data_IF_624650140128
#
_entry.id   IF_624650140128
#
_cell.length_a   1.000
_cell.length_b   1.000
_cell.length_c   1.000
_cell.angle_alpha   90.00
_cell.angle_beta   90.00
_cell.angle_gamma   90.00
#
_symmetry.space_group_name_H-M   'P 1'
#
loop_
_entity.id
_entity.type
_entity.pdbx_description
1 polymer ?
#
# COMPACT_ATOMS: atom_id res chain seq x y z
N UNK A 1 -46.06 -23.22 -14.20
CA UNK A 1 -44.54 -23.82 -13.02
C UNK A 1 -45.11 -23.88 -11.73
N UNK A 2 -44.45 -25.49 -11.37
CA UNK A 2 -44.87 -25.21 -9.42
C UNK A 2 -44.03 -24.86 -8.82
N UNK A 3 -45.18 -23.89 -8.23
CA UNK A 3 -44.86 -23.14 -6.45
C UNK A 3 -44.47 -24.22 -5.67
N UNK A 4 -43.48 -24.85 -5.18
CA UNK A 4 -42.76 -25.42 -4.62
C UNK A 4 -42.17 -24.32 -3.40
N UNK A 5 -43.12 -24.28 -2.46
CA UNK A 5 -42.40 -23.93 -1.14
C UNK A 5 -42.14 -24.65 -0.22
N UNK A 6 -40.63 -24.83 0.06
CA UNK A 6 -39.63 -25.52 0.60
C UNK A 6 -39.82 -25.27 1.94
N UNK A 7 -39.71 -26.13 3.18
CA UNK A 7 -39.33 -25.73 4.72
C UNK A 7 -37.84 -25.68 4.39
N UNK A 8 -37.58 -23.68 4.89
CA UNK A 8 -36.59 -23.27 5.60
C UNK A 8 -36.28 -23.69 6.76
N UNK A 9 -34.54 -24.27 7.42
CA UNK A 9 -34.52 -24.35 8.81
C UNK A 9 -34.70 -22.62 9.31
N UNK A 10 -34.79 -22.79 10.83
CA UNK A 10 -34.57 -21.35 11.21
C UNK A 10 -33.12 -20.37 11.38
N UNK A 11 -32.42 -21.68 11.52
CA UNK A 11 -30.55 -21.16 11.08
C UNK A 11 -30.38 -20.74 9.68
N UNK A 12 -31.15 -21.57 8.70
CA UNK A 12 -30.77 -20.45 7.57
C UNK A 12 -30.86 -19.46 7.00
N UNK A 13 -32.12 -19.43 7.73
CA UNK A 13 -33.03 -17.76 7.55
C UNK A 13 -32.16 -16.82 7.99
N UNK A 14 -31.50 -16.93 9.52
CA UNK A 14 -30.92 -15.48 9.92
C UNK A 14 -29.71 -16.14 9.53
N UNK A 15 -28.87 -16.65 8.50
CA UNK A 15 -27.60 -16.77 8.19
C UNK A 15 -28.13 -15.65 6.64
N UNK A 16 -29.15 -15.93 6.13
CA UNK A 16 -29.85 -15.45 5.25
C UNK A 16 -29.86 -13.33 5.45
N UNK A 17 -30.52 -13.87 6.26
CA UNK A 17 -31.00 -12.20 6.62
C UNK A 17 -29.14 -11.57 7.37
N UNK A 18 -28.65 -12.05 8.19
CA UNK A 18 -27.15 -11.14 8.69
C UNK A 18 -26.17 -10.97 7.61
N UNK A 19 -26.02 -11.96 6.27
CA UNK A 19 -25.41 -11.78 5.26
C UNK A 19 -25.91 -10.07 4.63
N UNK A 20 -27.46 -10.30 4.40
CA UNK A 20 -28.07 -8.94 3.84
C UNK A 20 -27.87 -7.37 5.02
N UNK A 21 -27.67 -7.68 6.11
CA UNK A 21 -27.40 -6.67 7.10
C UNK A 21 -25.74 -6.66 6.97
N UNK A 22 -25.01 -7.56 6.47
CA UNK A 22 -23.53 -7.20 6.42
C UNK A 22 -22.94 -6.38 5.36
N UNK A 23 -24.25 -6.46 4.06
CA UNK A 23 -24.20 -5.82 2.76
C UNK A 23 -24.13 -4.67 2.90
N UNK A 24 -25.79 -3.96 3.38
CA UNK A 24 -26.40 -2.94 3.74
C UNK A 24 -24.99 -1.93 4.94
N UNK A 25 -24.81 -2.85 5.84
CA UNK A 25 -23.46 -2.29 6.51
C UNK A 25 -22.68 -1.26 5.73
N UNK A 26 -21.74 -2.34 4.74
CA UNK A 26 -20.69 -1.97 4.10
C UNK A 26 -21.49 -1.25 3.14
N UNK A 27 -22.58 -1.23 2.27
CA UNK A 27 -22.73 -0.03 1.43
C UNK A 27 -22.97 1.51 1.82
N UNK A 28 -23.92 1.03 3.17
CA UNK A 28 -24.31 2.28 3.38
C UNK A 28 -23.87 2.60 4.75
N UNK A 29 -22.79 2.16 5.41
CA UNK A 29 -22.35 2.97 6.64
C UNK A 29 -21.06 2.86 6.87
N UNK A 30 -20.14 2.02 6.01
CA UNK A 30 -18.85 2.29 5.53
C UNK A 30 -18.29 3.83 5.12
N UNK A 31 -17.21 4.33 5.42
CA UNK A 31 -16.71 5.61 4.98
C UNK A 31 -15.42 5.05 3.82
N UNK A 32 -15.53 5.45 2.70
CA UNK A 32 -13.76 5.87 2.62
C UNK A 32 -13.31 4.98 1.53
N UNK A 33 -14.22 4.36 0.51
CA UNK A 33 -12.88 3.43 -0.22
C UNK A 33 -13.73 4.09 -1.69
N UNK A 34 -14.70 4.71 -1.72
CA UNK A 34 -15.54 5.40 -2.79
C UNK A 34 -17.07 5.77 -2.62
N UNK A 35 -17.58 6.51 -3.51
CA UNK A 35 -18.66 7.39 -2.93
C UNK A 35 -20.02 6.24 -3.33
N UNK A 36 -20.71 5.93 -2.34
CA UNK A 36 -21.85 5.01 -1.98
C UNK A 36 -22.46 5.33 -3.92
N UNK A 37 -22.35 5.76 -4.96
CA UNK A 37 -23.07 5.51 -6.19
C UNK A 37 -22.06 4.59 -6.72
N UNK A 38 -20.92 4.57 -6.40
CA UNK A 38 -20.00 3.61 -7.50
C UNK A 38 -20.17 1.78 -7.03
N UNK A 39 -21.00 1.85 -5.91
CA UNK A 39 -21.91 0.57 -5.51
C UNK A 39 -21.98 -0.50 -6.78
N UNK A 40 -22.92 0.30 -7.51
CA UNK A 40 -23.28 -0.74 -8.74
C UNK A 40 -22.36 -0.34 -9.86
N UNK A 41 -21.13 0.24 -9.77
CA UNK A 41 -19.80 -0.16 -11.02
C UNK A 41 -19.57 -1.54 -11.04
N UNK A 42 -18.86 -2.18 -12.30
CA UNK A 42 -18.75 -3.49 -11.77
C UNK A 42 -16.63 -2.81 -11.84
N UNK A 43 -16.32 -1.72 -11.97
CA UNK A 43 -14.60 -1.19 -11.96
C UNK A 43 -15.14 0.29 -11.07
N UNK A 44 -14.25 -0.20 -9.83
CA UNK A 44 -13.80 1.13 -9.07
C UNK A 44 -12.17 1.21 -9.24
N UNK A 45 -12.46 3.05 -9.53
CA UNK A 45 -11.28 3.23 -10.62
C UNK A 45 -10.05 3.25 -9.55
N UNK A 46 -8.90 3.16 -9.67
CA UNK A 46 -8.08 3.34 -8.95
C UNK A 46 -7.93 2.29 -8.25
N UNK A 47 -8.76 1.14 -7.55
CA UNK A 47 -8.86 0.10 -6.55
C UNK A 47 -9.00 -1.34 -6.96
N UNK A 48 -10.19 -1.63 -8.17
CA UNK A 48 -10.58 -2.90 -8.21
C UNK A 48 -11.48 -3.24 -9.15
N UNK A 49 -11.18 -4.03 -9.97
CA UNK A 49 -12.81 -4.84 -11.33
C UNK A 49 -12.65 -5.81 -10.88
N UNK A 50 -13.80 -5.98 -10.50
CA UNK A 50 -15.17 -7.10 -10.51
C UNK A 50 -15.33 -8.09 -11.38
N UNK A 51 -14.01 -8.52 -11.92
CA UNK A 51 -14.31 -9.78 -13.12
C UNK A 51 -13.88 -11.02 -13.05
N UNK A 52 -14.29 -11.94 -13.42
CA UNK A 52 -14.56 -13.06 -13.25
C UNK A 52 -12.62 -13.36 -13.89
N UNK A 53 -12.44 -14.75 -13.06
CA UNK A 53 -10.68 -15.23 -12.88
C UNK A 53 -11.08 -15.92 -14.63
N UNK A 54 -9.43 -15.91 -15.13
CA UNK A 54 -9.39 -16.16 -16.83
C UNK A 54 -9.45 -14.61 -17.69
N UNK A 55 -10.26 -13.74 -17.37
CA UNK A 55 -10.46 -12.64 -18.27
C UNK A 55 -8.98 -11.87 -17.61
N UNK A 56 -8.43 -11.93 -19.25
CA UNK A 56 -7.17 -10.76 -18.90
C UNK A 56 -8.02 -9.80 -19.36
N UNK A 57 -6.79 -8.67 -19.25
CA UNK A 57 -7.02 -6.99 -19.36
C UNK A 57 -7.32 -6.83 -20.56
N UNK A 58 -8.77 -7.12 -20.82
CA UNK A 58 -9.38 -6.80 -22.06
C UNK A 58 -10.29 -5.41 -21.79
N UNK A 59 -10.86 -4.36 -22.67
CA UNK A 59 -12.01 -3.94 -22.24
C UNK A 59 -13.20 -4.62 -21.68
N UNK A 60 -13.64 -4.19 -20.23
CA UNK A 60 -14.37 -4.13 -19.34
C UNK A 60 -16.07 -4.69 -20.42
N UNK A 61 -16.37 -5.70 -20.43
CA UNK A 61 -17.54 -5.80 -20.69
C UNK A 61 -18.49 -6.93 -19.67
N UNK A 62 -20.13 -6.41 -19.23
CA UNK A 62 -20.54 -6.96 -18.66
C UNK A 62 -20.90 -8.18 -18.51
N UNK A 63 -20.87 -9.18 -19.25
CA UNK A 63 -20.69 -10.92 -19.41
C UNK A 63 -19.35 -11.26 -18.67
N UNK A 64 -18.48 -10.52 -18.67
CA UNK A 64 -16.95 -10.45 -17.94
C UNK A 64 -17.54 -10.10 -16.12
N UNK A 65 -18.35 -10.13 -15.46
CA UNK A 65 -18.54 -9.28 -14.36
C UNK A 65 -18.45 -10.88 -13.56
N UNK A 66 -18.32 -10.92 -12.24
CA UNK A 66 -18.57 -11.89 -10.96
C UNK A 66 -20.12 -12.06 -11.36
N UNK A 67 -20.33 -13.28 -10.93
CA UNK A 67 -21.55 -13.72 -10.57
C UNK A 67 -22.79 -12.55 -9.82
N UNK A 68 -23.64 -12.44 -10.32
CA UNK A 68 -25.00 -11.47 -9.38
C UNK A 68 -24.77 -11.57 -8.58
N UNK A 69 -25.55 -12.80 -7.63
CA UNK A 69 -25.47 -13.38 -6.43
C UNK A 69 -24.07 -13.53 -5.59
N UNK A 70 -22.89 -13.07 -6.30
CA UNK A 70 -22.26 -13.32 -5.81
C UNK A 70 -20.96 -11.95 -5.62
N UNK A 71 -21.31 -10.96 -6.73
CA UNK A 71 -20.38 -9.46 -6.71
C UNK A 71 -20.54 -8.78 -5.65
N UNK A 72 -21.90 -8.50 -5.09
CA UNK A 72 -22.46 -8.02 -3.61
C UNK A 72 -21.58 -8.45 -2.51
N UNK A 73 -21.18 -9.78 -2.03
CA UNK A 73 -20.59 -9.96 -1.24
C UNK A 73 -18.63 -9.70 -1.38
N UNK A 74 -18.38 -9.44 -2.74
CA UNK A 74 -17.01 -9.36 -2.88
C UNK A 74 -16.73 -7.85 -2.79
N UNK A 75 -17.91 -6.97 -3.07
CA UNK A 75 -17.39 -5.73 -2.87
C UNK A 75 -17.97 -4.99 -1.50
N UNK A 76 -18.63 -5.88 -0.83
CA UNK A 76 -18.30 -5.40 0.74
C UNK A 76 -17.27 -6.10 1.30
N UNK A 77 -16.61 -7.48 0.97
CA UNK A 77 -16.01 -7.68 1.89
C UNK A 77 -14.38 -6.63 1.82
N UNK A 78 -14.40 -5.97 0.51
CA UNK A 78 -13.34 -5.39 0.21
C UNK A 78 -13.57 -4.02 0.71
N UNK A 79 -14.37 -3.44 0.69
CA UNK A 79 -14.65 -1.96 1.72
C UNK A 79 -14.66 -2.52 2.93
N UNK A 80 -15.21 -3.37 3.36
CA UNK A 80 -14.88 -3.55 5.17
C UNK A 80 -13.48 -3.67 5.18
N UNK A 81 -12.70 -4.41 4.66
CA UNK A 81 -10.91 -4.64 4.73
C UNK A 81 -10.32 -3.32 4.35
N UNK A 82 -10.75 -2.30 3.47
CA UNK A 82 -10.02 -0.92 3.72
C UNK A 82 -10.72 -0.13 4.59
N UNK A 83 -11.65 -0.24 4.76
CA UNK A 83 -12.45 0.38 6.12
C UNK A 83 -11.28 0.19 7.70
N UNK A 84 -10.98 -0.90 7.58
CA UNK A 84 -10.23 -1.54 8.68
C UNK A 84 -8.60 -1.06 8.53
N UNK A 85 -8.07 -1.64 7.13
CA UNK A 85 -6.75 -1.34 7.02
C UNK A 85 -6.61 -0.84 5.40
N UNK A 86 -6.77 0.37 4.83
CA UNK A 86 -6.45 0.81 3.78
C UNK A 86 -5.50 -0.14 2.97
N UNK A 87 -5.07 -0.96 1.50
CA UNK A 87 -4.58 -1.55 1.08
C UNK A 87 -4.32 -0.59 0.10
N UNK A 88 -2.93 -0.40 -0.44
CA UNK A 88 -2.22 0.24 -1.51
C UNK A 88 -3.13 -0.68 -3.28
N UNK A 89 -2.84 -1.82 -3.05
CA UNK A 89 -3.35 -2.79 -3.70
C UNK A 89 -4.28 -3.98 -3.59
N UNK A 90 -5.33 -3.98 -4.14
CA UNK A 90 -6.06 -5.00 -3.96
C UNK A 90 -6.40 -6.50 -4.51
N UNK A 91 -5.59 -6.53 -5.63
CA UNK A 91 -5.37 -7.52 -6.34
C UNK A 91 -5.08 -9.15 -5.82
N UNK A 92 -4.31 -9.18 -4.45
CA UNK A 92 -4.26 -10.63 -4.39
C UNK A 92 -5.62 -11.28 -2.91
N UNK A 93 -6.72 -10.21 -2.76
CA UNK A 93 -7.88 -10.13 -2.39
C UNK A 93 -8.73 -10.71 -3.84
N UNK A 94 -8.50 -10.09 -4.56
CA UNK A 94 -9.34 -10.37 -5.78
C UNK A 94 -8.81 -11.30 -6.60
N UNK A 95 -7.95 -12.13 -6.14
CA UNK A 95 -7.39 -13.39 -7.23
C UNK A 95 -7.61 -14.62 -6.36
N UNK A 96 -8.67 -14.31 -5.00
CA UNK A 96 -9.06 -15.24 -3.83
C UNK A 96 -10.38 -15.39 -4.31
N UNK A 97 -11.15 -14.06 -4.15
CA UNK A 97 -12.74 -13.85 -4.42
C UNK A 97 -13.21 -14.68 -5.78
N UNK A 98 -12.09 -14.45 -6.93
CA UNK A 98 -12.33 -15.07 -8.29
C UNK A 98 -12.30 -16.31 -8.15
N UNK A 99 -11.11 -16.82 -7.81
CA UNK A 99 -11.08 -18.61 -7.80
C UNK A 99 -12.62 -19.02 -6.85
N UNK A 100 -12.97 -18.05 -5.84
CA UNK A 100 -13.81 -18.55 -5.00
C UNK A 100 -15.65 -18.28 -5.88
N UNK A 101 -15.59 -17.57 -6.12
CA UNK A 101 -17.37 -17.37 -7.34
C UNK A 101 -16.92 -18.31 -8.10
N UNK A 102 -15.75 -18.86 -8.89
CA UNK A 102 -16.06 -20.23 -9.72
C UNK A 102 -16.39 -20.89 -8.84
N UNK A 103 -15.31 -21.80 -8.09
CA UNK A 103 -15.30 -22.57 -7.24
C UNK A 103 -16.62 -23.00 -6.76
N UNK A 104 -17.70 -21.84 -6.32
CA UNK A 104 -18.66 -21.98 -5.81
C UNK A 104 -19.64 -21.82 -6.70
N UNK A 105 -20.05 -21.87 -8.30
CA UNK A 105 -20.57 -22.06 -8.91
C UNK A 105 -20.59 -23.59 -10.00
N UNK A 106 -19.16 -23.89 -9.64
CA UNK A 106 -18.87 -25.61 -9.85
C UNK A 106 -19.59 -26.07 -8.81
N UNK A 107 -19.28 -26.23 -8.04
CA UNK A 107 -19.23 -27.37 -6.01
C UNK A 107 -20.97 -26.81 -5.96
N UNK A 108 -21.40 -25.94 -6.11
CA UNK A 108 -22.90 -25.91 -5.27
C UNK A 108 -23.88 -25.30 -6.30
N UNK A 109 -23.72 -24.77 -7.57
CA UNK A 109 -24.45 -24.29 -8.40
C UNK A 109 -25.24 -23.21 -7.97
N UNK A 110 -24.07 -22.51 -7.67
CA UNK A 110 -25.07 -20.89 -6.78
C UNK A 110 -23.98 -20.00 -7.05
N UNK A 111 -24.31 -18.84 -7.05
CA UNK A 111 -23.37 -17.70 -6.44
C UNK A 111 -23.02 -17.23 -5.20
N UNK A 112 -24.10 -17.96 -4.49
CA UNK A 112 -24.62 -17.06 -2.96
C UNK A 112 -23.11 -17.57 -1.67
N UNK A 113 -22.66 -16.38 -1.50
CA UNK A 113 -21.50 -16.90 -1.01
C UNK A 113 -21.90 -18.38 0.93
N UNK A 114 -22.94 -17.82 1.07
CA UNK A 114 -23.33 -18.25 2.30
C UNK A 114 -23.46 -19.57 2.67
N UNK A 115 -23.36 -20.48 1.07
CA UNK A 115 -23.58 -22.06 0.71
C UNK A 115 -21.96 -22.43 0.90
N UNK A 116 -21.15 -21.67 1.06
CA UNK A 116 -19.77 -22.38 0.70
C UNK A 116 -19.18 -23.58 1.62
N UNK A 117 -18.53 -24.12 1.39
CA UNK A 117 -18.42 -25.85 2.28
C UNK A 117 -16.62 -25.27 1.90
N UNK A 118 -16.22 -26.83 2.98
CA UNK A 118 -14.58 -26.75 2.66
C UNK A 118 -14.43 -27.62 1.17
N UNK A 119 -14.70 -28.34 0.56
CA UNK A 119 -14.79 -28.54 -0.91
C UNK A 119 -14.46 -27.34 -1.59
N UNK A 120 -15.32 -26.51 -1.59
CA UNK A 120 -15.97 -25.38 -2.26
C UNK A 120 -14.21 -24.34 -2.03
N UNK A 121 -13.48 -24.50 -0.78
CA UNK A 121 -12.40 -23.65 -0.69
C UNK A 121 -11.05 -24.48 -1.10
N UNK A 122 -11.46 -25.68 -1.43
CA UNK A 122 -10.01 -26.83 -2.07
C UNK A 122 -10.32 -26.56 -3.48
N UNK A 123 -11.84 -26.99 -4.06
CA UNK A 123 -11.69 -26.19 -5.78
C UNK A 123 -11.58 -25.14 -6.05
N UNK A 124 -11.59 -23.93 -4.70
CA UNK A 124 -11.28 -22.64 -5.29
C UNK A 124 -9.45 -22.91 -5.41
N UNK A 125 -8.70 -23.40 -4.57
CA UNK A 125 -7.60 -23.71 -4.66
C UNK A 125 -7.38 -24.26 -5.86
N UNK A 126 -7.71 -25.15 -6.12
CA UNK A 126 -7.19 -26.34 -7.26
C UNK A 126 -7.73 -25.33 -8.65
N UNK A 127 -8.58 -24.66 -8.72
CA UNK A 127 -8.92 -23.48 -10.02
C UNK A 127 -7.48 -22.59 -9.93
N UNK A 128 -7.40 -21.99 -8.61
CA UNK A 128 -5.84 -21.00 -8.79
C UNK A 128 -4.56 -21.31 -9.32
N UNK A 129 -4.55 -23.05 -8.73
CA UNK A 129 -3.20 -23.48 -9.14
C UNK A 129 -3.47 -23.52 -10.97
N UNK A 130 -4.21 -23.63 -11.84
CA UNK A 130 -4.41 -23.22 -13.13
C UNK A 130 -3.94 -22.05 -14.08
N UNK A 131 -3.73 -20.67 -12.76
CA UNK A 131 -3.59 -19.72 -13.18
C UNK A 131 -2.43 -18.90 -12.37
N UNK A 132 -2.04 -19.86 -11.85
CA UNK A 132 -1.25 -18.98 -10.39
C UNK A 132 0.26 -20.10 -10.22
N UNK A 133 1.33 -20.00 -10.07
CA UNK A 133 2.08 -20.67 -9.59
C UNK A 133 3.34 -20.02 -8.81
N UNK A 134 3.84 -20.97 -7.55
CA UNK A 134 4.90 -20.38 -6.72
C UNK A 134 4.04 -19.52 -5.88
N UNK A 135 4.73 -18.75 -5.23
CA UNK A 135 4.36 -17.38 -3.88
C UNK A 135 3.13 -16.97 -4.63
N UNK A 136 3.21 -17.00 -5.90
CA UNK A 136 1.07 -15.97 -6.15
C UNK A 136 -0.02 -16.74 -6.02
N UNK A 137 0.15 -18.11 -5.81
CA UNK A 137 -0.45 -19.00 -5.82
C UNK A 137 -0.61 -19.40 -4.21
N UNK A 138 0.47 -19.27 -3.57
CA UNK A 138 0.78 -19.29 -2.02
C UNK A 138 -0.36 -18.30 -1.31
N UNK A 139 -0.14 -16.80 -1.97
CA UNK A 139 -0.53 -15.75 -1.62
C UNK A 139 -1.98 -16.07 -1.72
N UNK A 140 -2.68 -16.47 -2.81
CA UNK A 140 -4.01 -17.00 -3.06
C UNK A 140 -4.65 -17.84 -1.91
N UNK A 141 -4.00 -18.80 -1.19
CA UNK A 141 -4.79 -19.77 -0.16
C UNK A 141 -4.68 -19.08 0.93
N UNK A 142 -3.23 -18.29 1.23
CA UNK A 142 -3.56 -17.27 2.64
C UNK A 142 -4.73 -16.72 2.36
N UNK A 143 -5.00 -15.58 1.50
CA UNK A 143 -6.18 -15.03 1.21
C UNK A 143 -7.72 -15.53 1.51
N UNK A 144 -7.86 -16.76 0.66
CA UNK A 144 -9.21 -18.13 0.78
C UNK A 144 -8.85 -18.81 2.12
N UNK A 145 -7.47 -18.23 3.39
CA UNK A 145 -7.93 -18.96 4.64
C UNK A 145 -8.36 -17.69 5.43
N UNK A 146 -8.10 -16.49 5.24
CA UNK A 146 -8.97 -15.34 5.93
C UNK A 146 -10.39 -14.93 5.30
N UNK A 147 -10.52 -15.58 4.09
CA UNK A 147 -11.74 -15.35 3.70
C UNK A 147 -12.48 -16.51 4.34
N UNK A 148 -12.25 -17.70 4.60
CA UNK A 148 -12.98 -18.93 5.02
C UNK A 148 -12.94 -18.83 6.56
N UNK A 149 -12.23 -18.00 7.38
CA UNK A 149 -11.76 -17.55 8.37
C UNK A 149 -13.10 -16.30 8.99
N UNK A 150 -13.25 -15.36 7.93
CA UNK A 150 -14.30 -13.96 8.01
C UNK A 150 -15.13 -14.62 8.09
N UNK A 151 -16.37 -14.85 7.43
CA UNK A 151 -17.16 -16.02 7.13
C UNK A 151 -17.21 -16.95 8.24
N UNK A 152 -16.59 -17.12 8.79
CA UNK A 152 -17.31 -18.63 9.60
C UNK A 152 -17.35 -17.47 11.04
N UNK A 153 -16.44 -16.38 11.20
CA UNK A 153 -16.20 -15.42 12.61
C UNK A 153 -17.59 -14.18 12.45
N UNK A 154 -18.28 -14.04 11.47
CA UNK A 154 -18.95 -13.10 10.95
C UNK A 154 -20.75 -13.76 10.92
N UNK A 155 -20.52 -15.03 10.95
CA UNK A 155 -21.91 -16.10 11.05
C UNK A 155 -22.03 -16.14 9.55
N UNK A 156 -21.54 -16.16 8.48
CA UNK A 156 -22.13 -15.71 7.03
C UNK A 156 -22.09 -16.97 6.22
N UNK A 157 -22.33 -17.84 7.13
CA UNK A 157 -22.61 -19.37 6.06
C UNK A 157 -23.63 -20.49 7.13
N UNK A 158 -24.07 -21.17 6.39
CA UNK A 158 -25.06 -21.90 6.72
C UNK A 158 -24.70 -23.40 7.25
N UNK A 159 -23.34 -23.48 6.63
CA UNK A 159 -22.28 -24.72 7.20
C UNK A 159 -21.96 -24.62 8.89
N UNK A 160 -22.15 -23.04 9.24
CA UNK A 160 -21.99 -22.97 10.95
C UNK A 160 -20.30 -22.97 11.05
N UNK A 161 -19.21 -23.81 10.92
CA UNK A 161 -17.98 -23.77 10.98
C UNK A 161 -17.11 -24.41 9.66
N UNK A 162 -15.98 -24.00 9.20
CA UNK A 162 -15.24 -24.05 8.16
C UNK A 162 -14.00 -24.04 8.66
N UNK A 163 -13.61 -25.58 8.84
CA UNK A 163 -12.21 -25.32 9.05
C UNK A 163 -11.22 -25.36 7.85
N UNK A 164 -11.30 -24.89 7.00
CA UNK A 164 -10.04 -25.03 6.11
C UNK A 164 -8.96 -24.15 5.94
N UNK A 165 -7.75 -24.83 5.69
CA UNK A 165 -6.66 -24.59 5.57
C UNK A 165 -5.68 -24.78 4.45
N UNK A 166 -4.44 -23.54 4.24
CA UNK A 166 -3.89 -23.46 2.59
C UNK A 166 -3.14 -24.65 3.22
N UNK A 167 -2.96 -25.57 1.79
CA UNK A 167 -1.89 -26.39 2.11
C UNK A 167 -0.69 -25.98 1.43
N UNK A 168 -0.69 -25.09 0.31
CA UNK A 168 0.41 -24.42 -0.09
C UNK A 168 1.13 -23.52 0.49
N UNK A 169 2.26 -23.78 0.97
CA UNK A 169 3.11 -23.21 1.80
C UNK A 169 4.23 -21.88 0.77
N UNK A 170 3.84 -20.59 1.26
CA UNK A 170 4.55 -19.48 0.53
C UNK A 170 6.14 -19.84 0.79
N UNK A 171 7.21 -20.06 -0.14
CA UNK A 171 8.31 -19.98 -0.07
C UNK A 171 9.04 -18.69 0.70
N UNK A 172 9.04 -18.97 1.50
CA UNK A 172 9.79 -17.33 1.71
C UNK A 172 11.53 -17.76 1.43
N UNK A 173 12.11 -16.75 0.85
CA UNK A 173 13.46 -17.07 0.95
C UNK A 173 14.03 -16.56 2.05
N UNK A 174 14.67 -17.18 2.64
CA UNK A 174 15.14 -17.32 3.81
C UNK A 174 16.27 -15.89 3.61
N UNK A 175 16.18 -14.70 4.46
CA UNK A 175 16.66 -13.50 4.40
C UNK A 175 18.36 -13.08 4.39
N UNK A 176 18.90 -14.45 4.73
CA UNK A 176 19.85 -15.24 4.24
C UNK A 176 20.13 -16.58 2.94
N UNK A 177 20.73 -15.90 2.12
CA UNK A 177 21.21 -16.96 0.94
C UNK A 177 22.35 -16.64 1.02
N UNK A 178 23.88 -18.28 1.07
CA UNK A 178 25.03 -17.32 1.04
C UNK A 178 25.03 -16.57 -0.28
N UNK A 179 26.38 -16.25 -0.01
CA UNK A 179 26.63 -15.61 -1.55
C UNK A 179 26.67 -15.73 -3.05
N UNK A 180 27.17 -17.07 -2.73
CA UNK A 180 27.62 -18.94 -4.20
C UNK A 180 25.70 -18.71 -4.58
N UNK A 181 24.72 -18.48 -3.77
CA UNK A 181 23.58 -19.29 -4.10
C UNK A 181 22.31 -18.10 -4.95
N UNK A 182 23.14 -16.87 -4.86
CA UNK A 182 22.46 -15.44 -5.23
C UNK A 182 23.05 -14.95 -6.46
N UNK A 183 23.44 -15.55 -7.54
CA UNK A 183 23.95 -14.73 -8.91
C UNK A 183 23.40 -13.18 -9.34
N UNK A 184 21.69 -13.09 -8.86
CA UNK A 184 21.27 -12.33 -8.94
C UNK A 184 21.78 -11.16 -8.06
N UNK A 185 22.18 -11.19 -7.14
CA UNK A 185 22.20 -10.14 -6.20
C UNK A 185 23.51 -8.88 -6.68
N UNK A 186 24.48 -9.74 -7.12
CA UNK A 186 25.43 -8.75 -8.23
C UNK A 186 24.72 -7.68 -8.56
N UNK A 187 24.04 -8.39 -9.86
CA UNK A 187 23.21 -7.70 -10.87
C UNK A 187 22.02 -6.34 -9.94
N UNK A 188 21.91 -6.53 -8.45
CA UNK A 188 20.84 -5.98 -8.36
C UNK A 188 21.20 -4.72 -7.36
N UNK A 189 23.01 -4.14 -7.08
CA UNK A 189 23.84 -3.39 -6.60
C UNK A 189 24.31 -2.85 -7.79
N UNK A 190 24.71 -1.22 -7.43
CA UNK A 190 25.18 -0.32 -8.09
C UNK A 190 26.60 -1.04 -8.17
N UNK A 191 26.71 -1.24 -9.59
CA UNK A 191 28.47 -1.47 -9.18
C UNK A 191 29.47 -0.26 -9.08
N UNK A 192 31.05 -0.33 -8.72
CA UNK A 192 31.60 0.56 -8.24
C UNK A 192 31.92 1.76 -9.10
N UNK A 193 32.12 1.76 -10.30
CA UNK A 193 31.95 3.01 -10.78
C UNK A 193 30.62 4.02 -10.78
N UNK A 194 29.40 3.79 -10.64
CA UNK A 194 28.78 4.74 -10.10
C UNK A 194 28.42 4.90 -8.60
N UNK A 195 29.07 3.63 -7.90
CA UNK A 195 29.41 4.76 -6.26
C UNK A 195 30.55 5.65 -6.96
N UNK A 196 31.44 5.42 -7.09
CA UNK A 196 32.92 6.56 -7.34
C UNK A 196 32.09 7.85 -7.94
N UNK A 197 30.90 7.66 -9.05
CA UNK A 197 31.28 9.12 -9.82
C UNK A 197 29.79 9.55 -8.58
N UNK A 198 29.51 8.69 -7.53
CA UNK A 198 28.29 9.50 -7.14
C UNK A 198 29.28 10.56 -5.61
N UNK A 199 30.17 9.91 -5.32
CA UNK A 199 31.09 10.30 -4.30
C UNK A 199 32.13 11.40 -4.68
N UNK A 200 31.78 11.30 -5.91
CA UNK A 200 32.96 12.55 -6.63
C UNK A 200 32.10 13.79 -6.68
N UNK A 201 31.34 13.28 -7.09
CA UNK A 201 30.31 14.45 -7.47
C UNK A 201 29.53 14.94 -5.93
N UNK A 202 29.49 14.15 -4.77
CA UNK A 202 29.59 15.11 -3.62
C UNK A 202 30.44 15.32 -3.19
N UNK A 203 31.92 15.48 -2.96
CA UNK A 203 33.04 15.69 -3.13
C UNK A 203 33.10 16.92 -3.70
N UNK A 204 32.76 17.38 -4.85
CA UNK A 204 32.98 18.97 -5.37
C UNK A 204 32.02 20.21 -4.47
N UNK A 205 32.45 21.77 -4.85
CA UNK A 205 32.67 22.55 -4.07
C UNK A 205 31.14 22.78 -4.33
N UNK A 206 30.25 23.94 -3.13
CA UNK A 206 29.15 23.61 -3.84
C UNK A 206 28.97 24.88 -4.51
N UNK A 207 29.37 25.55 -5.10
CA UNK A 207 29.13 26.74 -6.43
C UNK A 207 29.06 25.75 -8.26
N UNK A 208 29.85 24.65 -7.87
CA UNK A 208 30.09 24.08 -9.00
C UNK A 208 28.44 22.64 -9.27
N UNK A 209 27.83 23.19 -8.34
CA UNK A 209 26.91 21.69 -7.82
C UNK A 209 25.20 22.47 -8.58
N UNK A 210 24.91 21.64 -9.26
CA UNK A 210 23.01 21.95 -9.60
C UNK A 210 22.53 21.77 -7.92
N UNK A 211 21.29 21.97 -7.99
CA UNK A 211 20.50 22.05 -6.70
C UNK A 211 19.73 20.43 -6.63
N UNK A 212 19.93 19.74 -7.91
CA UNK A 212 19.67 18.46 -8.27
C UNK A 212 20.74 17.61 -7.73
N UNK A 213 22.23 18.17 -7.82
CA UNK A 213 23.40 17.20 -7.66
C UNK A 213 23.24 17.15 -6.34
N UNK A 214 23.59 18.51 -5.63
CA UNK A 214 23.65 18.60 -4.32
C UNK A 214 22.55 17.92 -3.57
N UNK A 215 21.07 17.72 -3.92
CA UNK A 215 20.30 17.01 -3.61
C UNK A 215 20.70 15.23 -3.68
N UNK A 216 21.00 14.77 -5.04
CA UNK A 216 21.02 13.22 -5.11
C UNK A 216 21.56 13.15 -4.07
N UNK A 217 23.45 13.36 -4.44
CA UNK A 217 24.62 13.08 -3.49
C UNK A 217 24.58 13.25 -2.49
N UNK A 218 23.76 14.15 -1.74
CA UNK A 218 23.80 14.63 -0.28
C UNK A 218 23.02 12.99 0.26
N UNK A 219 21.64 12.73 -0.54
CA UNK A 219 20.61 11.58 -0.42
C UNK A 219 21.58 10.58 -0.04
N UNK A 220 22.36 10.16 -1.11
CA UNK A 220 23.22 8.74 -1.58
C UNK A 220 24.16 9.25 -0.26
N UNK A 221 24.89 10.06 0.14
CA UNK A 221 26.28 9.95 1.29
C UNK A 221 25.17 9.33 2.50
N UNK A 222 24.16 10.35 2.72
CA UNK A 222 23.67 10.08 3.71
C UNK A 222 22.73 8.62 4.13
N UNK A 223 22.86 7.66 3.00
CA UNK A 223 22.61 6.21 2.74
C UNK A 223 23.60 5.59 3.26
N UNK A 224 24.84 5.85 2.90
CA UNK A 224 25.74 5.52 2.41
C UNK A 224 26.75 5.79 4.63
N UNK A 225 26.58 7.09 4.60
CA UNK A 225 26.83 6.88 6.36
C UNK A 225 26.04 6.14 7.15
N UNK A 226 24.88 6.08 6.84
CA UNK A 226 23.78 5.42 7.45
C UNK A 226 22.46 4.30 6.59
N UNK A 227 22.45 3.13 6.80
CA UNK A 227 21.73 2.42 5.60
C UNK A 227 20.35 2.48 6.24
N UNK A 228 19.64 2.86 5.02
CA UNK A 228 18.31 3.22 5.59
C UNK A 228 17.55 3.23 4.59
N UNK A 229 16.02 3.11 4.93
CA UNK A 229 15.08 3.13 3.11
C UNK A 229 15.15 4.70 2.90
N UNK A 230 15.08 4.94 1.48
CA UNK A 230 15.16 6.66 1.01
C UNK A 230 14.27 7.13 1.78
N UNK A 231 13.09 6.71 1.91
CA UNK A 231 11.90 7.47 2.20
C UNK A 231 12.11 7.86 3.53
N UNK A 232 12.95 7.05 4.75
CA UNK A 232 13.21 7.58 5.96
C UNK A 232 14.35 8.90 6.16
N UNK A 233 15.42 8.91 4.91
CA UNK A 233 16.00 9.88 4.96
C UNK A 233 15.08 11.22 4.19
N UNK A 234 14.13 11.04 3.16
CA UNK A 234 13.62 11.99 2.66
C UNK A 234 12.57 12.73 3.79
N UNK A 235 12.61 12.15 4.65
CA UNK A 235 11.22 12.37 5.85
C UNK A 235 11.91 12.70 7.20
N UNK A 236 13.54 13.35 6.82
CA UNK A 236 14.39 13.53 7.78
C UNK A 236 13.71 15.15 8.06
N UNK A 237 13.73 15.21 9.88
CA UNK A 237 13.22 17.09 10.97
C UNK A 237 14.15 17.57 10.11
N UNK A 238 14.35 18.81 10.29
CA UNK A 238 15.33 19.78 9.80
C UNK A 238 16.06 19.87 11.06
N UNK A 239 15.94 19.61 12.66
CA UNK A 239 16.54 19.18 13.61
C UNK A 239 17.28 18.16 13.54
N UNK A 240 17.82 17.30 12.60
CA UNK A 240 17.37 15.61 12.92
C UNK A 240 18.71 15.18 13.41
N UNK A 241 19.76 16.62 13.34
CA UNK A 241 20.96 15.84 14.10
C UNK A 241 20.92 16.19 15.46
N UNK A 242 21.46 15.22 16.68
CA UNK A 242 21.99 15.07 17.91
C UNK A 242 23.49 14.23 18.27
N UNK A 243 23.96 15.05 19.08
CA UNK A 243 25.19 15.02 19.94
C UNK A 243 24.93 14.21 21.33
N UNK A 244 25.33 13.51 21.72
CA UNK A 244 25.13 12.90 22.86
C UNK A 244 26.86 11.94 23.54
N UNK A 245 26.38 11.85 24.99
CA UNK A 245 28.30 11.34 25.26
C UNK A 245 27.63 10.11 25.51
N UNK A 246 28.69 9.19 25.80
CA UNK A 246 28.08 7.48 25.34
C UNK A 246 28.68 7.40 27.02
N UNK A 247 28.33 6.30 27.76
CA UNK A 247 28.89 5.42 28.84
C UNK A 247 30.39 5.49 29.29
N UNK A 248 31.04 5.71 28.39
CA UNK A 248 32.56 5.78 28.18
C UNK A 248 32.93 7.28 28.14
N UNK A 249 32.24 8.53 28.15
CA UNK A 249 32.74 9.68 27.87
C UNK A 249 33.31 9.85 26.57
N UNK A 250 32.82 9.26 25.06
CA UNK A 250 32.65 9.19 24.14
C UNK A 250 31.94 10.36 23.57
N UNK A 251 31.90 11.18 22.88
CA UNK A 251 31.06 11.98 22.32
C UNK A 251 30.08 11.19 20.74
N UNK A 252 28.90 10.66 20.61
CA UNK A 252 28.63 10.10 19.56
C UNK A 252 27.66 11.03 18.58
N UNK A 253 28.03 11.60 17.40
CA UNK A 253 26.87 11.82 16.51
C UNK A 253 25.72 11.32 16.14
N UNK A 254 24.77 11.53 15.82
CA UNK A 254 23.29 10.69 15.23
C UNK A 254 22.45 11.15 14.46
N UNK A 255 21.71 11.03 13.75
CA UNK A 255 20.37 11.58 13.05
C UNK A 255 19.10 11.36 13.95
N UNK A 256 18.05 11.82 14.17
CA UNK A 256 16.51 11.88 14.89
C UNK A 256 16.03 11.06 13.96
N UNK A 257 15.24 10.04 13.03
CA UNK A 257 14.77 9.29 12.62
C UNK A 257 13.49 8.79 13.11
N UNK A 258 12.01 8.55 11.91
CA UNK A 258 10.92 7.84 12.42
C UNK A 258 10.76 6.62 11.84
N UNK A 259 11.01 5.41 12.35
CA UNK A 259 10.57 4.39 11.40
C UNK A 259 9.17 4.17 11.17
N UNK A 260 9.17 3.86 9.54
CA UNK A 260 8.12 3.22 8.34
C UNK A 260 7.32 2.33 9.13
N UNK A 261 7.99 1.34 9.47
CA UNK A 261 7.77 -0.33 9.92
C UNK A 261 7.18 -0.28 11.50
N UNK A 262 6.63 1.09 12.06
CA UNK A 262 6.16 0.85 13.34
C UNK A 262 6.78 1.01 14.34
N UNK A 263 8.35 1.22 14.26
CA UNK A 263 9.17 1.26 14.94
C UNK A 263 9.44 2.61 16.16
N UNK A 264 8.76 3.19 15.62
CA UNK A 264 8.72 4.58 15.97
C UNK A 264 9.57 5.68 15.89
N UNK A 265 10.03 6.68 17.12
CA UNK A 265 10.83 7.40 16.94
C UNK A 265 12.50 6.87 17.36
N UNK A 266 13.56 7.00 16.61
CA UNK A 266 15.17 6.02 16.68
C UNK A 266 16.07 7.06 16.42
N UNK A 267 17.66 6.57 17.11
CA UNK A 267 18.64 7.69 16.89
C UNK A 267 19.35 6.62 15.70
N UNK A 268 19.79 6.87 14.28
CA UNK A 268 21.07 6.32 13.95
C UNK A 268 22.13 6.91 14.46
N UNK A 269 22.93 6.00 15.12
CA UNK A 269 24.48 6.62 14.82
C UNK A 269 25.42 6.79 14.10
N UNK A 270 26.29 7.70 13.53
CA UNK A 270 27.14 7.72 12.36
C UNK A 270 28.21 7.37 12.81
N UNK A 271 29.02 6.49 11.88
CA UNK A 271 30.42 6.27 12.18
C UNK A 271 31.22 7.68 12.35
N UNK A 272 32.34 7.59 13.30
CA UNK A 272 33.02 8.87 13.38
C UNK A 272 33.33 9.45 11.74
N UNK A 273 33.88 8.64 11.56
CA UNK A 273 34.74 9.05 9.80
C UNK A 273 34.40 9.37 8.84
N UNK A 274 32.54 9.02 9.07
CA UNK A 274 31.64 9.60 8.11
C UNK A 274 30.70 10.93 8.87
N UNK A 275 31.11 11.34 10.04
CA UNK A 275 30.89 12.90 10.53
C UNK A 275 30.58 13.90 10.04
N UNK A 276 31.75 14.36 9.15
CA UNK A 276 31.60 15.16 8.23
C UNK A 276 30.90 14.97 6.97
N UNK A 277 30.85 14.12 6.47
CA UNK A 277 30.41 13.50 5.39
C UNK A 277 28.80 13.68 5.56
N UNK A 278 28.55 13.41 6.44
CA UNK A 278 26.50 13.41 7.19
C UNK A 278 26.48 14.87 7.06
N UNK A 279 27.39 15.32 8.10
CA UNK A 279 27.10 17.23 8.18
C UNK A 279 27.05 17.72 7.05
N UNK A 280 28.36 17.73 5.90
CA UNK A 280 28.13 18.46 4.64
C UNK A 280 26.67 17.74 4.19
N UNK A 281 26.13 17.04 3.86
CA UNK A 281 24.84 16.54 3.85
C UNK A 281 23.78 16.91 3.57
N UNK A 282 23.82 16.87 5.45
CA UNK A 282 22.50 17.66 6.22
C UNK A 282 22.53 19.78 5.87
N UNK A 283 23.96 19.83 5.66
CA UNK A 283 23.58 21.50 5.40
C UNK A 283 23.54 21.48 3.92
N UNK A 284 23.57 21.02 2.98
CA UNK A 284 23.18 21.11 1.71
C UNK A 284 21.65 20.67 1.69
N UNK A 285 21.12 19.68 2.39
CA UNK A 285 19.83 19.37 2.33
C UNK A 285 19.30 20.61 2.91
N UNK A 286 19.30 21.24 4.18
CA UNK A 286 19.04 22.18 5.07
C UNK A 286 18.82 23.53 3.98
N UNK A 287 20.14 23.43 3.03
CA UNK A 287 19.91 25.15 1.96
C UNK A 287 18.67 24.82 1.34
N UNK A 288 18.93 23.58 0.61
CA UNK A 288 18.25 23.63 -0.41
C UNK A 288 16.48 24.19 0.07
N UNK A 289 16.32 23.03 1.09
CA UNK A 289 14.52 23.45 1.60
C UNK A 289 14.72 24.19 2.71
N UNK A 290 15.37 25.49 2.46
CA UNK A 290 14.97 26.86 3.12
C UNK A 290 13.74 27.41 3.11
N UNK A 291 13.44 27.64 1.55
CA UNK A 291 12.17 28.64 0.85
C UNK A 291 11.12 27.32 1.27
N UNK A 292 10.96 26.26 1.80
CA UNK A 292 9.82 25.33 2.09
C UNK A 292 9.13 25.47 3.29
N UNK A 293 10.42 25.14 4.13
CA UNK A 293 10.55 25.89 5.27
C UNK A 293 10.02 27.34 6.13
N UNK A 294 10.42 28.25 5.50
CA UNK A 294 9.96 29.57 5.53
C UNK A 294 8.10 29.75 5.10
N UNK A 295 8.21 29.30 4.11
CA UNK A 295 6.64 29.15 3.56
C UNK A 295 5.82 28.20 4.63
N UNK A 296 6.42 27.16 5.06
CA UNK A 296 5.44 26.72 6.42
C UNK A 296 5.06 27.53 7.17
N UNK A 297 6.44 27.69 7.99
CA UNK A 297 6.52 28.72 9.42
C UNK A 297 5.99 29.59 9.27
N UNK A 298 5.84 30.51 7.95
CA UNK A 298 4.44 31.33 7.02
C UNK A 298 3.33 31.04 7.54
N UNK A 299 2.57 29.81 6.75
CA UNK A 299 1.10 28.91 7.08
C UNK A 299 0.99 29.23 8.19
N UNK A 300 2.23 28.56 9.16
CA UNK A 300 1.57 28.45 10.58
C UNK A 300 1.53 29.22 11.37
N UNK A 301 2.17 30.47 10.63
CA UNK A 301 1.68 32.04 11.59
C UNK A 301 0.87 33.23 11.50
N UNK A 302 0.41 32.49 10.44
CA UNK A 302 -0.83 33.22 9.62
C UNK A 302 -2.06 32.26 8.68
N UNK A 303 -2.98 31.86 9.55
CA UNK A 303 -3.74 30.51 8.61
C UNK A 303 -4.52 31.50 7.32
N UNK A 304 -5.09 32.44 8.10
CA UNK A 304 -6.07 33.06 7.15
C UNK A 304 -5.68 34.36 6.41
N UNK A 305 -4.40 33.82 5.80
CA UNK A 305 -3.98 34.90 4.67
C UNK A 305 -3.12 34.09 3.64
N UNK A 306 -3.54 35.46 2.67
CA UNK A 306 -2.40 34.69 1.68
C UNK A 306 -1.56 34.90 1.19
N UNK A 307 -0.73 34.19 0.90
CA UNK A 307 1.31 33.92 1.02
C UNK A 307 1.29 34.44 -0.28
N UNK A 308 2.06 35.83 -0.46
CA UNK A 308 2.79 36.31 -1.73
C UNK A 308 3.98 35.97 -1.49
N UNK A 309 4.26 35.34 -2.86
CA UNK A 309 5.20 35.05 -3.89
C UNK A 309 5.85 35.77 -4.31
N UNK A 310 7.31 36.08 -5.13
CA UNK A 310 8.18 37.01 -5.70
C UNK A 310 7.37 36.95 -7.48
N UNK A 311 6.49 35.87 -7.66
CA UNK A 311 6.22 35.32 -8.82
C UNK A 311 4.47 36.30 -8.76
N UNK A 312 4.26 36.52 -7.93
CA UNK A 312 2.46 36.64 -7.24
C UNK A 312 2.18 38.12 -8.35
N UNK A 313 1.10 38.35 -8.71
CA UNK A 313 0.70 39.78 -9.49
C UNK A 313 0.32 40.51 -8.28
N UNK A 314 0.64 41.97 -8.18
CA UNK A 314 0.51 43.05 -7.88
C UNK A 314 -1.51 43.63 -7.86
N UNK A 315 -2.40 42.36 -7.73
CA UNK A 315 -3.68 42.60 -7.80
C UNK A 315 -4.48 42.77 -6.40
N UNK A 316 -5.65 42.32 -5.99
CA UNK A 316 -6.24 42.51 -4.79
C UNK A 316 -6.24 40.58 -4.73
N UNK A 317 -6.36 40.15 -3.41
CA UNK A 317 -6.87 39.26 -3.54
C UNK A 317 -7.44 38.05 -3.85
N UNK A 318 -9.03 38.83 -4.58
CA UNK A 318 -10.07 38.40 -4.73
C UNK A 318 -10.60 38.54 -5.92
N UNK A 319 -9.44 39.60 -7.28
CA UNK A 319 -9.40 39.75 -8.15
C UNK A 319 -9.07 38.78 -9.15
N UNK A 320 -9.86 38.54 -9.81
CA UNK A 320 -9.20 37.37 -11.00
C UNK A 320 -8.01 37.87 -11.76
N UNK A 321 -7.53 36.96 -11.68
CA UNK A 321 -6.45 37.21 -12.62
C UNK A 321 -6.85 37.16 -14.09
N UNK A 322 -6.12 38.04 -14.97
CA UNK A 322 -5.92 38.29 -16.58
C UNK A 322 -5.34 36.82 -16.96
N UNK A 323 -5.60 35.98 -17.91
CA UNK A 323 -4.68 35.41 -18.81
C UNK A 323 -3.08 35.75 -18.52
N UNK A 324 -2.76 36.98 -18.99
CA UNK A 324 -1.31 36.96 -18.45
C UNK A 324 -1.07 37.02 -17.38
N UNK A 325 -1.36 37.62 -16.09
CA UNK A 325 -0.67 37.57 -15.55
C UNK A 325 -1.05 35.80 -14.39
N UNK A 326 -1.47 34.79 -15.03
CA UNK A 326 -1.35 33.41 -14.78
C UNK A 326 -0.26 33.11 -15.36
N UNK A 327 0.20 33.32 -16.68
CA UNK A 327 1.26 32.53 -17.34
C UNK A 327 2.67 33.39 -16.74
N UNK A 328 2.83 34.39 -16.10
CA UNK A 328 3.80 35.07 -15.71
C UNK A 328 3.93 34.73 -14.20
N UNK A 329 3.23 34.14 -13.33
CA UNK A 329 3.17 33.68 -11.93
C UNK A 329 3.75 32.41 -12.08
#
# INVERSE_FOLDING_TARGET
>A
MNNIILFKSKKHIIVEENYNEFIKFCRYQLPGLTQTQDWEQYAWKGYVTFRKIGVGNKVFDSIDALHEDYINFAKAYIRYQHSLKPLKNYGVIMMALRCLEQALLQVQNTGLIYNVTAVVFDEAMQIGSKYFEGNVLAKCGIQLEKISKFLYEHNLVKSGYISWKNHVKQKVKNNYLPEIEDYHRSDKLPDEEALLAIADIFSQNDELLSPRDKFTSSVFALLLCCPSRISEILALPADCEITQIDGKGIERYGLRFYSVKGYGPNIKWIPRVMIPVAKKAIRRLLSLSQNARALAYWCEKYPDKFYRHELCPTVDEKAKLTVVQVCHA
#
